data_IF_097794408928
#
_entry.id   IF_097794408928
#
_cell.length_a   1.000
_cell.length_b   1.000
_cell.length_c   1.000
_cell.angle_alpha   90.00
_cell.angle_beta   90.00
_cell.angle_gamma   90.00
#
_symmetry.space_group_name_H-M   'P 1'
#
loop_
_entity.id
_entity.type
_entity.pdbx_description
1 polymer ?
#
# COMPACT_ATOMS: atom_id res chain seq x y z
N UNK A 1 19.22 -4.67 -1.69
CA UNK A 1 18.46 -3.98 -3.00
C UNK A 1 17.49 -2.65 -2.76
N UNK A 2 17.38 -2.37 -4.68
CA UNK A 2 17.88 -0.57 -5.00
C UNK A 2 15.82 -0.21 -4.29
N UNK A 3 15.96 1.08 -4.01
CA UNK A 3 14.78 1.10 -3.23
C UNK A 3 14.53 3.04 -4.62
N UNK A 4 13.47 2.60 -5.14
CA UNK A 4 13.23 3.92 -6.21
C UNK A 4 12.27 5.14 -5.61
N UNK A 5 12.48 6.34 -5.48
CA UNK A 5 12.26 7.50 -4.75
C UNK A 5 10.70 7.95 -5.10
N UNK A 6 10.28 8.51 -4.24
CA UNK A 6 8.75 8.90 -4.36
C UNK A 6 8.27 9.53 -5.43
N UNK A 7 9.10 10.55 -6.45
CA UNK A 7 8.81 10.71 -7.77
C UNK A 7 8.61 10.18 -8.54
N UNK A 8 9.52 9.27 -8.76
CA UNK A 8 9.50 7.87 -9.67
C UNK A 8 8.53 6.94 -9.54
N UNK A 9 8.33 6.51 -8.50
CA UNK A 9 7.16 5.77 -7.80
C UNK A 9 5.89 6.39 -8.35
N UNK A 10 6.14 7.42 -7.85
CA UNK A 10 4.42 8.21 -8.67
C UNK A 10 4.18 8.33 -10.16
N UNK A 11 5.22 8.67 -10.37
CA UNK A 11 5.51 8.39 -11.90
C UNK A 11 4.79 6.93 -12.60
N UNK A 12 5.93 5.81 -11.87
CA UNK A 12 5.11 4.62 -12.19
C UNK A 12 3.82 4.01 -12.14
N UNK A 13 3.20 4.56 -11.25
CA UNK A 13 1.31 4.45 -10.65
C UNK A 13 1.05 5.29 -11.57
N UNK A 14 1.53 6.05 -12.05
CA UNK A 14 0.32 7.25 -13.14
C UNK A 14 0.58 6.55 -14.30
N UNK A 15 1.76 5.55 -14.76
CA UNK A 15 1.82 4.92 -15.89
C UNK A 15 0.65 3.60 -16.10
N UNK A 16 0.00 4.14 -14.65
CA UNK A 16 -0.89 2.89 -15.31
C UNK A 16 -0.64 1.44 -14.17
N UNK A 17 0.79 0.98 -13.35
CA UNK A 17 1.17 0.44 -12.90
C UNK A 17 0.56 -0.03 -11.26
N UNK A 18 -0.21 -1.12 -10.88
CA UNK A 18 -0.78 -1.23 -9.15
C UNK A 18 0.66 -1.01 -8.34
N UNK A 19 -0.18 -0.79 -7.29
CA UNK A 19 1.44 -0.75 -6.79
C UNK A 19 0.99 -1.41 -5.08
N UNK A 20 1.68 -2.72 -4.40
CA UNK A 20 1.19 -2.87 -2.78
C UNK A 20 2.69 -2.27 -1.75
N UNK A 21 2.18 -1.64 -0.52
CA UNK A 21 2.95 -1.15 -0.04
C UNK A 21 3.13 -2.02 0.92
N UNK A 22 4.42 -2.04 1.74
CA UNK A 22 4.53 -2.51 3.00
C UNK A 22 5.65 -1.49 4.34
N UNK A 23 3.87 -1.39 5.35
CA UNK A 23 4.78 -0.68 5.62
C UNK A 23 5.02 -1.75 7.46
N UNK A 24 5.50 -0.85 9.02
CA UNK A 24 6.04 -1.91 9.56
C UNK A 24 5.22 -2.98 10.15
N UNK A 25 3.47 -3.06 9.98
CA UNK A 25 2.74 -3.84 10.63
C UNK A 25 2.63 -5.17 9.20
N UNK A 26 2.77 -4.69 8.04
CA UNK A 26 3.25 -5.88 6.78
C UNK A 26 4.32 -6.56 7.77
N UNK A 27 5.28 -5.82 7.79
CA UNK A 27 6.89 -6.83 7.41
C UNK A 27 6.54 -7.16 9.17
N UNK A 28 5.95 -7.01 10.44
CA UNK A 28 5.37 -7.71 11.34
C UNK A 28 5.44 -8.78 11.05
N UNK A 29 4.14 -9.20 10.58
CA UNK A 29 3.33 -10.47 10.07
C UNK A 29 4.14 -10.97 9.40
N UNK A 30 5.15 -10.12 8.06
CA UNK A 30 5.78 -11.46 7.69
C UNK A 30 6.86 -12.03 8.67
N UNK A 31 7.31 -11.66 9.08
CA UNK A 31 8.24 -12.19 10.26
C UNK A 31 7.74 -13.01 11.72
N UNK A 32 6.48 -13.17 11.38
CA UNK A 32 6.15 -14.19 12.11
C UNK A 32 5.33 -13.56 13.59
N UNK A 33 5.25 -12.40 13.55
CA UNK A 33 4.14 -11.66 14.56
C UNK A 33 2.83 -11.60 15.08
N UNK A 34 2.30 -12.11 15.88
CA UNK A 34 1.12 -12.33 16.06
C UNK A 34 -0.01 -11.91 15.77
N UNK A 35 0.44 -10.36 15.66
CA UNK A 35 -0.60 -9.19 15.33
C UNK A 35 -0.29 -7.95 14.97
N UNK A 36 -0.64 -7.02 14.33
CA UNK A 36 0.14 -5.73 14.07
C UNK A 36 -1.66 -5.02 14.66
N UNK A 37 -1.87 -3.56 14.57
CA UNK A 37 -2.53 -2.63 15.34
C UNK A 37 -4.04 -3.06 14.81
N UNK A 38 -4.27 -3.71 13.41
CA UNK A 38 -5.45 -3.90 12.66
C UNK A 38 -5.87 -5.29 12.44
N UNK A 39 -4.57 -6.07 12.33
CA UNK A 39 -4.85 -7.58 11.81
C UNK A 39 -4.08 -8.61 12.97
N UNK A 40 -4.81 -9.50 13.11
CA UNK A 40 -4.27 -10.55 13.85
C UNK A 40 -3.45 -11.50 12.26
N UNK A 41 -2.25 -12.28 12.96
CA UNK A 41 -1.79 -13.31 11.83
C UNK A 41 -2.89 -14.33 11.54
N UNK A 42 -2.29 -14.30 10.21
CA UNK A 42 -3.11 -15.80 9.70
C UNK A 42 -1.70 -16.45 8.78
N UNK A 43 -1.92 -18.24 9.16
CA UNK A 43 -0.89 -18.46 7.77
C UNK A 43 -0.76 -18.35 6.86
N UNK A 44 -1.67 -18.14 6.00
CA UNK A 44 -1.88 -17.89 4.65
C UNK A 44 -1.41 -16.21 4.48
N UNK A 45 -1.80 -15.51 5.22
CA UNK A 45 -1.34 -13.81 4.95
C UNK A 45 0.19 -13.58 5.19
N UNK A 46 0.99 -14.47 5.92
CA UNK A 46 2.19 -14.48 6.05
C UNK A 46 2.99 -14.96 5.04
N UNK A 47 2.50 -15.99 4.66
CA UNK A 47 3.31 -16.58 3.53
C UNK A 47 2.57 -15.70 2.37
N UNK A 48 1.39 -15.25 1.77
CA UNK A 48 1.29 -14.31 0.90
C UNK A 48 2.45 -13.05 0.60
N UNK A 49 2.59 -12.52 2.34
CA UNK A 49 3.31 -11.66 2.68
C UNK A 49 4.78 -11.54 1.55
N UNK A 50 5.12 -12.81 2.52
CA UNK A 50 6.67 -13.41 2.06
C UNK A 50 6.79 -13.29 0.66
N UNK A 51 6.04 -14.04 0.03
CA UNK A 51 5.95 -14.48 -1.62
C UNK A 51 5.86 -13.19 -2.14
N UNK A 52 5.16 -12.09 -2.06
CA UNK A 52 4.85 -10.96 -2.80
C UNK A 52 6.52 -9.90 -2.22
N UNK A 53 7.46 -10.15 -1.26
CA UNK A 53 8.78 -9.55 -0.92
C UNK A 53 9.87 -10.30 -1.83
N UNK A 54 9.59 -11.75 -1.97
CA UNK A 54 10.73 -12.18 -2.73
C UNK A 54 10.26 -12.52 -4.20
N UNK A 55 9.36 -12.51 -4.70
CA UNK A 55 9.17 -12.49 -6.39
C UNK A 55 8.93 -11.70 -6.60
N UNK A 56 9.53 -11.30 -7.79
CA UNK A 56 9.39 -10.24 -8.78
C UNK A 56 8.25 -10.38 -9.61
N UNK A 57 7.01 -9.15 -9.43
CA UNK A 57 6.29 -8.56 -9.91
C UNK A 57 5.80 -8.10 -11.34
N UNK A 58 5.70 -8.36 -12.20
CA UNK A 58 5.04 -8.23 -13.70
C UNK A 58 4.59 -6.60 -13.35
N UNK A 59 3.10 -6.53 -12.98
CA UNK A 59 2.30 -5.64 -13.18
C UNK A 59 2.32 -4.81 -11.85
N UNK A 60 2.72 -5.22 -10.44
CA UNK A 60 2.73 -4.59 -9.32
C UNK A 60 4.01 -4.01 -8.94
N UNK A 61 4.11 -2.74 -8.69
CA UNK A 61 5.05 -2.50 -7.90
C UNK A 61 5.35 -2.81 -6.10
N UNK A 62 6.22 -3.24 -6.01
CA UNK A 62 6.53 -3.58 -4.44
C UNK A 62 6.85 -2.38 -3.87
N UNK A 63 6.38 -1.84 -2.48
CA UNK A 63 7.21 -0.50 -2.15
C UNK A 63 7.09 -1.06 -0.54
N UNK A 64 8.57 -0.65 -0.57
CA UNK A 64 9.17 -0.77 0.96
C UNK A 64 9.66 0.68 1.57
N UNK A 65 9.86 0.55 2.56
CA UNK A 65 10.17 1.88 3.70
C UNK A 65 11.88 2.25 2.88
N UNK A 66 12.32 2.63 2.74
CA UNK A 66 14.00 3.16 2.55
C UNK A 66 14.46 3.05 3.39
N UNK A 67 15.20 2.32 3.96
CA UNK A 67 16.12 1.88 4.98
C UNK A 67 17.68 2.79 5.35
N UNK A 68 17.90 3.26 3.98
CA UNK A 68 19.24 4.23 4.46
C UNK A 68 19.04 5.66 5.20
N UNK A 69 20.14 5.57 5.71
CA UNK A 69 20.36 6.77 6.61
C UNK A 69 19.71 8.25 6.45
N UNK A 70 19.58 8.39 4.68
CA UNK A 70 18.67 9.44 4.67
C UNK A 70 17.24 9.56 4.97
N UNK A 71 16.44 7.97 4.67
CA UNK A 71 15.43 8.03 5.02
C UNK A 71 14.70 9.08 6.29
N UNK A 72 13.46 9.70 6.37
CA UNK A 72 12.42 10.38 6.96
C UNK A 72 12.20 9.15 8.17
N UNK A 73 12.22 9.39 8.97
CA UNK A 73 12.17 8.44 9.98
C UNK A 73 12.92 7.10 10.18
N UNK A 74 14.37 7.37 9.66
CA UNK A 74 15.29 6.63 9.96
C UNK A 74 15.22 5.78 11.34
N UNK A 75 15.19 6.73 12.24
CA UNK A 75 15.36 6.06 13.45
C UNK A 75 14.57 5.15 14.26
N UNK A 76 13.02 5.44 13.65
CA UNK A 76 11.96 4.58 13.70
C UNK A 76 12.52 3.18 12.71
N UNK A 77 13.29 2.94 11.61
CA UNK A 77 13.76 2.13 10.52
C UNK A 77 14.46 1.31 10.89
N UNK A 78 15.49 1.84 11.60
CA UNK A 78 17.10 1.26 11.96
C UNK A 78 16.93 0.20 13.17
N UNK A 79 16.07 0.10 14.25
CA UNK A 79 15.77 -1.19 14.39
C UNK A 79 15.32 -2.38 13.97
N UNK A 80 15.04 -2.00 12.51
CA UNK A 80 14.67 -2.96 11.71
C UNK A 80 15.92 -3.65 10.49
N UNK A 81 16.98 -2.67 10.36
CA UNK A 81 17.69 -2.76 9.45
C UNK A 81 18.53 -3.80 9.04
N UNK A 82 18.88 -4.64 10.12
CA UNK A 82 19.08 -6.23 10.42
C UNK A 82 18.17 -7.44 10.02
N UNK A 83 17.08 -7.09 9.92
CA UNK A 83 15.95 -8.34 9.57
C UNK A 83 15.08 -7.97 8.57
N UNK A 84 14.67 -6.79 8.28
CA UNK A 84 13.93 -6.71 6.46
C UNK A 84 14.96 -6.78 5.83
N UNK A 85 15.90 -6.49 5.42
CA UNK A 85 16.84 -7.02 4.17
C UNK A 85 16.74 -8.16 3.60
N UNK A 86 16.71 -9.19 4.81
CA UNK A 86 16.69 -10.53 4.90
C UNK A 86 15.50 -11.38 4.57
N UNK A 87 14.48 -10.45 4.50
CA UNK A 87 13.51 -10.69 3.70
C UNK A 87 12.83 -10.40 2.29
N UNK A 88 13.81 -9.52 1.39
CA UNK A 88 14.12 -8.93 0.60
C UNK A 88 14.60 -9.84 -0.44
N UNK A 89 13.96 -9.90 -1.95
CA UNK A 89 15.01 -10.19 -2.90
C UNK A 89 16.26 -9.42 -3.21
N UNK A 90 17.22 -9.94 -3.47
CA UNK A 90 18.61 -9.12 -3.45
C UNK A 90 18.66 -8.56 -4.89
N UNK A 91 17.97 -9.32 -5.48
CA UNK A 91 18.04 -8.48 -7.00
C UNK A 91 16.73 -7.76 -7.63
N UNK A 92 16.15 -7.98 -6.53
CA UNK A 92 14.65 -7.06 -6.82
C UNK A 92 14.69 -5.31 -6.87
N UNK A 93 13.92 -4.58 -7.91
CA UNK A 93 13.72 -2.89 -7.72
C UNK A 93 12.50 -3.11 -6.42
N UNK A 94 12.62 -2.44 -5.53
CA UNK A 94 11.51 -1.78 -4.87
C UNK A 94 11.30 -0.83 -4.90
N UNK A 95 10.12 -0.11 -4.61
CA UNK A 95 9.54 1.72 -4.36
C UNK A 95 9.22 1.97 -3.68
N UNK A 96 9.57 3.26 -3.08
CA UNK A 96 8.99 4.23 -2.05
C UNK A 96 7.57 3.97 -1.52
N UNK A 97 7.30 3.15 -0.48
CA UNK A 97 6.09 3.32 0.54
C UNK A 97 5.82 4.77 0.52
N UNK A 98 6.68 5.41 1.22
CA UNK A 98 6.51 7.39 1.17
C UNK A 98 5.71 7.69 0.18
N UNK A 99 4.90 6.68 -1.15
CA UNK A 99 4.37 7.57 -1.96
C UNK A 99 2.84 8.20 -0.95
N UNK A 100 2.40 6.83 0.04
CA UNK A 100 1.57 7.55 0.29
C UNK A 100 1.10 8.52 1.98
N UNK A 101 2.31 8.80 2.13
CA UNK A 101 2.82 9.40 3.18
C UNK A 101 3.99 10.45 2.78
N UNK A 102 3.84 10.83 2.05
CA UNK A 102 4.78 12.15 1.88
C UNK A 102 5.07 13.28 2.72
N UNK A 103 4.14 13.41 3.69
CA UNK A 103 4.39 14.39 4.71
C UNK A 103 5.43 13.48 5.63
N UNK A 104 6.06 12.67 5.29
CA UNK A 104 7.23 11.39 5.56
C UNK A 104 8.46 11.83 4.93
N UNK A 105 8.19 12.56 3.57
CA UNK A 105 9.44 12.18 2.93
C UNK A 105 10.17 12.97 2.91
N UNK A 106 11.81 13.28 2.85
CA UNK A 106 12.25 14.20 2.85
C UNK A 106 12.77 15.73 1.88
N UNK A 107 12.23 15.22 0.79
CA UNK A 107 11.92 16.21 -0.53
C UNK A 107 11.53 16.19 -1.74
N UNK A 108 10.15 16.27 -0.67
CA UNK A 108 9.01 16.30 -1.89
C UNK A 108 8.28 17.72 -0.81
N UNK A 109 7.90 18.42 -1.83
CA UNK A 109 7.05 19.68 -2.43
C UNK A 109 5.46 19.10 -2.16
N UNK A 110 5.10 18.94 -0.75
CA UNK A 110 3.84 18.27 -0.58
C UNK A 110 2.46 18.82 -0.97
N UNK A 111 2.17 19.65 -1.35
CA UNK A 111 1.36 20.35 -2.25
C UNK A 111 1.37 19.81 -3.60
N UNK A 112 2.18 19.90 -3.92
CA UNK A 112 2.47 19.44 -5.74
C UNK A 112 2.69 17.69 -5.47
N UNK A 113 2.75 17.06 -5.01
CA UNK A 113 2.77 15.78 -4.74
C UNK A 113 1.07 15.31 -4.66
N UNK A 114 0.43 16.13 -3.88
CA UNK A 114 -0.69 16.01 -3.78
C UNK A 114 -1.72 16.06 -5.05
N UNK A 115 -1.16 17.41 -5.72
CA UNK A 115 -1.71 17.66 -6.54
C UNK A 115 -1.77 16.28 -7.87
N UNK A 116 -0.64 15.94 -7.90
CA UNK A 116 0.03 14.86 -9.12
C UNK A 116 -1.38 13.06 -8.69
N UNK A 117 -0.72 13.34 -7.02
CA UNK A 117 -1.70 11.92 -6.74
C UNK A 117 -3.12 11.96 -7.35
N UNK A 118 -3.81 13.09 -7.26
CA UNK A 118 -5.29 13.37 -7.66
C UNK A 118 -5.44 12.80 -8.84
N UNK A 119 -4.82 13.03 -9.86
CA UNK A 119 -5.07 12.16 -11.37
C UNK A 119 -4.78 10.82 -11.11
N UNK A 120 -4.56 10.13 -10.04
CA UNK A 120 -4.70 8.67 -10.22
C UNK A 120 -6.64 8.57 -10.03
N UNK A 121 -7.20 9.45 -9.67
CA UNK A 121 -8.60 9.56 -9.33
C UNK A 121 -9.74 10.27 -10.03
N UNK A 122 -8.65 11.26 -10.62
CA UNK A 122 -9.53 12.59 -11.05
C UNK A 122 -10.47 11.94 -12.18
N UNK A 123 -11.14 12.42 -12.06
CA UNK A 123 -12.49 12.27 -13.95
C UNK A 123 -12.74 10.39 -13.71
N UNK A 124 -12.16 9.41 -13.32
CA UNK A 124 -12.32 8.51 -13.06
C UNK A 124 -13.42 7.53 -12.40
N UNK A 125 -13.81 6.59 -12.44
CA UNK A 125 -14.67 5.43 -11.66
C UNK A 125 -13.76 4.99 -11.24
N UNK A 126 -13.88 4.82 -9.68
CA UNK A 126 -12.82 4.14 -8.99
C UNK A 126 -13.44 3.54 -7.56
N UNK A 127 -13.38 1.74 -7.65
CA UNK A 127 -13.69 1.42 -6.55
C UNK A 127 -12.73 1.82 -5.01
N UNK A 128 -13.42 1.78 -4.37
CA UNK A 128 -12.90 2.44 -2.79
C UNK A 128 -13.12 0.65 -1.91
N UNK A 129 -11.95 0.37 -1.30
CA UNK A 129 -12.13 -1.07 -0.45
C UNK A 129 -11.55 -0.31 1.20
N UNK A 130 -12.75 -0.11 1.82
CA UNK A 130 -12.48 0.45 3.13
C UNK A 130 -13.06 0.09 4.32
N UNK A 131 -12.33 0.06 5.75
CA UNK A 131 -12.52 -0.59 6.73
C UNK A 131 -14.03 -0.08 7.67
N UNK A 132 -14.34 0.96 7.54
CA UNK A 132 -15.50 1.82 8.13
C UNK A 132 -16.31 2.62 7.06
N UNK A 133 -17.19 2.81 7.84
CA UNK A 133 -18.22 3.96 7.13
C UNK A 133 -17.81 4.99 7.44
N UNK A 134 -16.94 5.26 8.64
CA UNK A 134 -16.41 6.75 9.29
C UNK A 134 -14.94 6.31 8.70
N UNK A 135 -14.40 5.66 7.58
CA UNK A 135 -13.29 6.47 6.85
C UNK A 135 -13.67 8.17 6.49
N UNK A 136 -12.72 8.42 6.79
CA UNK A 136 -12.70 10.16 6.27
C UNK A 136 -12.04 10.55 4.97
N UNK A 137 -12.07 9.48 3.84
CA UNK A 137 -11.59 9.44 2.47
C UNK A 137 -12.78 10.01 2.16
N UNK A 138 -14.03 10.53 2.03
CA UNK A 138 -14.99 10.55 1.69
C UNK A 138 -15.58 11.93 1.86
N UNK A 139 -15.82 11.91 3.23
CA UNK A 139 -15.92 13.21 4.41
C UNK A 139 -14.80 14.15 4.05
N UNK A 140 -13.38 14.42 3.73
CA UNK A 140 -12.51 15.24 3.60
C UNK A 140 -12.05 15.85 2.01
N UNK A 141 -13.23 15.35 1.43
CA UNK A 141 -12.78 15.84 0.10
C UNK A 141 -11.94 15.00 -0.84
N UNK A 142 -11.55 13.57 -0.47
CA UNK A 142 -10.36 13.13 -1.10
C UNK A 142 -10.84 13.03 -2.38
N UNK A 143 -11.63 12.17 -2.27
CA UNK A 143 -12.10 11.76 -3.68
C UNK A 143 -13.07 12.46 -4.25
N UNK A 144 -13.14 13.91 -4.45
CA UNK A 144 -14.10 15.05 -4.77
C UNK A 144 -13.56 14.80 -6.86
N UNK A 145 -13.23 15.01 -7.37
CA UNK A 145 -12.40 14.87 -8.28
C UNK A 145 -12.59 13.48 -8.74
N UNK A 146 -13.16 12.63 -8.40
CA UNK A 146 -13.40 10.87 -9.15
C UNK A 146 -14.81 11.29 -9.66
N UNK A 147 -15.12 10.75 -10.70
CA UNK A 147 -16.39 10.51 -11.48
C UNK A 147 -17.60 10.15 -10.77
N UNK A 148 -17.10 9.17 -10.43
CA UNK A 148 -17.60 8.23 -9.30
C UNK A 148 -16.90 7.10 -8.39
N UNK A 149 -17.11 7.03 -7.23
CA UNK A 149 -16.71 6.03 -6.07
C UNK A 149 -17.68 5.14 -5.84
N UNK A 150 -17.36 3.71 -5.51
CA UNK A 150 -17.86 2.53 -5.90
C UNK A 150 -17.78 2.14 -4.26
N UNK A 151 -18.00 2.35 -3.06
CA UNK A 151 -17.32 1.71 -1.71
C UNK A 151 -17.95 -0.07 -1.67
N UNK A 152 -16.71 -0.56 -1.08
CA UNK A 152 -16.50 -1.86 -1.20
C UNK A 152 -16.24 -2.04 0.35
N UNK A 153 -16.89 -2.83 0.99
CA UNK A 153 -16.97 -2.45 2.97
C UNK A 153 -16.38 -3.70 3.22
N UNK A 154 -14.85 -3.21 4.33
CA UNK A 154 -14.65 -4.74 4.75
C UNK A 154 -14.87 -4.50 6.27
N UNK A 155 -14.07 -5.48 6.69
CA UNK A 155 -13.81 -5.48 7.98
C UNK A 155 -12.87 -4.31 8.61
N UNK A 156 -13.30 -3.82 9.90
CA UNK A 156 -12.36 -2.69 10.20
C UNK A 156 -10.89 -3.17 10.89
N UNK A 157 -11.04 -4.83 11.53
CA UNK A 157 -10.13 -5.71 11.92
C UNK A 157 -10.10 -6.66 11.07
N UNK A 158 -9.17 -7.46 11.48
CA UNK A 158 -8.85 -9.08 10.72
C UNK A 158 -9.47 -8.75 9.18
N UNK A 159 -9.70 -7.53 8.21
CA UNK A 159 -9.87 -7.36 7.33
C UNK A 159 -9.39 -8.97 6.57
N UNK A 160 -8.58 -9.35 6.08
CA UNK A 160 -8.14 -10.39 5.93
C UNK A 160 -8.66 -11.53 5.67
N UNK A 161 -9.25 -11.63 6.78
CA UNK A 161 -10.76 -13.26 7.02
C UNK A 161 -11.78 -13.21 5.73
N UNK A 162 -11.97 -11.90 5.00
CA UNK A 162 -13.24 -11.36 4.35
C UNK A 162 -12.26 -11.53 3.44
N UNK A 163 -11.03 -11.89 2.63
CA UNK A 163 -10.12 -11.56 1.07
C UNK A 163 -11.11 -11.94 0.14
N UNK A 164 -11.34 -12.85 0.28
CA UNK A 164 -12.32 -13.85 -0.72
C UNK A 164 -13.58 -13.04 -1.24
N UNK A 165 -14.09 -12.69 -0.49
CA UNK A 165 -15.45 -11.81 -0.40
C UNK A 165 -14.91 -10.31 -1.56
N UNK A 166 -14.11 -9.52 -0.48
CA UNK A 166 -13.71 -8.63 -0.98
C UNK A 166 -13.64 -8.33 -2.54
N UNK A 167 -12.13 -9.57 -2.46
CA UNK A 167 -11.72 -9.98 -4.03
C UNK A 167 -13.02 -9.70 -5.16
N UNK A 168 -14.27 -11.14 -4.90
CA UNK A 168 -15.00 -11.32 -5.72
C UNK A 168 -16.15 -9.43 -5.87
N UNK A 169 -16.00 -8.69 -4.70
CA UNK A 169 -17.38 -7.92 -4.98
C UNK A 169 -16.49 -6.56 -6.05
N UNK A 170 -14.81 -6.38 -6.06
CA UNK A 170 -14.22 -5.57 -6.68
C UNK A 170 -14.27 -5.81 -7.95
N UNK A 171 -13.50 -7.33 -8.41
CA UNK A 171 -13.99 -7.77 -9.43
C UNK A 171 -15.10 -7.21 -10.08
N UNK A 172 -16.18 -7.47 -9.43
CA UNK A 172 -17.51 -7.41 -10.09
C UNK A 172 -17.77 -6.30 -10.40
N UNK A 173 -17.49 -5.28 -10.12
CA UNK A 173 -17.75 -3.99 -10.62
C UNK A 173 -16.51 -3.69 -11.82
N UNK A 174 -16.10 -4.84 -12.18
CA UNK A 174 -15.18 -4.13 -13.53
C UNK A 174 -14.43 -2.66 -14.03
N UNK A 175 -13.82 -2.02 -12.52
CA UNK A 175 -13.62 -0.41 -12.82
C UNK A 175 -11.77 -1.22 -13.22
N UNK A 176 -11.03 -0.24 -13.71
CA UNK A 176 -9.90 0.10 -14.08
C UNK A 176 -8.96 0.74 -12.85
N UNK A 177 -9.54 1.22 -11.54
CA UNK A 177 -8.92 2.24 -10.40
C UNK A 177 -9.85 1.21 -9.34
N UNK A 178 -9.03 0.86 -8.16
CA UNK A 178 -9.12 0.32 -7.28
C UNK A 178 -8.37 0.76 -6.09
N UNK A 179 -8.46 1.81 -5.49
CA UNK A 179 -7.94 2.00 -3.55
C UNK A 179 -8.35 1.41 -2.49
N UNK A 180 -7.29 1.00 -2.12
CA UNK A 180 -7.28 -0.09 -1.13
C UNK A 180 -6.97 0.55 0.69
N UNK A 181 -7.90 0.55 1.02
CA UNK A 181 -8.03 1.25 2.66
C UNK A 181 -8.17 -0.02 3.66
N UNK A 182 -7.34 -1.08 3.34
CA UNK A 182 -7.77 -2.27 4.70
C UNK A 182 -6.20 -2.87 5.02
N UNK A 183 -5.85 -2.10 5.40
CA UNK A 183 -4.53 -2.74 6.09
C UNK A 183 -3.72 -3.97 5.85
N UNK A 184 -3.51 -4.89 5.87
CA UNK A 184 -2.71 -5.75 5.36
C UNK A 184 -3.16 -6.81 4.39
N UNK A 185 -4.88 -6.83 4.22
CA UNK A 185 -5.34 -7.83 3.53
C UNK A 185 -4.92 -6.55 1.90
N UNK A 186 -4.68 -5.23 2.20
CA UNK A 186 -4.47 -4.29 0.87
C UNK A 186 -3.52 -4.55 0.38
N UNK A 187 -2.21 -5.15 1.30
CA UNK A 187 -0.71 -5.74 0.42
C UNK A 187 -0.96 -7.26 -0.52
N UNK A 188 -1.57 -7.41 -0.14
CA UNK A 188 -2.08 -8.73 -1.05
C UNK A 188 -3.38 -8.55 -2.01
N UNK A 189 -3.83 -8.02 -1.58
CA UNK A 189 -5.20 -8.07 -2.41
C UNK A 189 -4.78 -7.42 -3.77
N UNK A 190 -3.99 -6.60 -3.35
CA UNK A 190 -3.15 -5.23 -5.32
C UNK A 190 -3.21 -6.18 -6.52
#
# INVERSE_FOLDING_TARGET
PRVVNENDTLDAVLSGKSITRYGDGEFRLAMGGTKNVSQIAHPRLRQELCEILMTPQKFCLVAIPDMNDKSPKWWFWSKYQNKYPRMLHPKMTYYSQFITRPDSAPAIDVPEFYDRMEKLWAGQEVVLVRGSERSLVEERGTMQLAKKVHPVMCARRDAYQEIDRVERNVLALNTKRVLLCAGAMATVLT
#
